data_IF_516755708719
#
_entry.id   IF_516755708719
#
_cell.length_a   1.000
_cell.length_b   1.000
_cell.length_c   1.000
_cell.angle_alpha   90.00
_cell.angle_beta   90.00
_cell.angle_gamma   90.00
#
_symmetry.space_group_name_H-M   'P 1'
#
loop_
_entity.id
_entity.type
_entity.pdbx_description
1 polymer ?
#
# COMPACT_ATOMS: atom_id res chain seq x y z
N UNK A 1 -10.71 19.44 -36.61
CA UNK A 1 -9.50 18.77 -36.04
C UNK A 1 -9.86 17.17 -35.70
N UNK A 2 -9.15 16.37 -35.80
CA UNK A 2 -9.49 14.73 -36.12
C UNK A 2 -8.85 14.41 -34.96
N UNK A 3 -9.65 13.66 -33.96
CA UNK A 3 -9.62 12.80 -32.64
C UNK A 3 -8.21 12.66 -32.15
N UNK A 4 -7.69 12.07 -33.40
CA UNK A 4 -5.81 11.32 -33.37
C UNK A 4 -5.06 12.84 -32.31
N UNK A 5 -5.54 14.04 -33.25
CA UNK A 5 -4.71 15.32 -32.89
C UNK A 5 -4.71 15.89 -31.53
N UNK A 6 -6.43 15.81 -31.26
CA UNK A 6 -6.52 16.06 -30.06
C UNK A 6 -5.60 14.85 -28.61
N UNK A 7 -5.84 13.69 -29.20
CA UNK A 7 -4.96 12.46 -28.26
C UNK A 7 -3.67 13.18 -27.92
N UNK A 8 -2.84 13.41 -29.10
CA UNK A 8 -1.51 13.77 -28.87
C UNK A 8 -1.03 14.95 -28.18
N UNK A 9 -2.35 16.21 -28.80
CA UNK A 9 -1.82 17.54 -28.15
C UNK A 9 -2.12 17.12 -26.24
N UNK A 10 -3.18 16.20 -26.22
CA UNK A 10 -3.27 15.86 -24.60
C UNK A 10 -2.14 15.31 -23.98
N UNK A 11 -1.41 14.13 -24.78
CA UNK A 11 -0.66 13.31 -24.61
C UNK A 11 1.02 14.11 -24.25
N UNK A 12 1.00 15.11 -24.95
CA UNK A 12 2.34 15.92 -25.17
C UNK A 12 2.29 17.07 -23.90
N UNK A 13 1.03 17.56 -23.45
CA UNK A 13 0.59 18.28 -22.59
C UNK A 13 0.90 17.46 -21.06
N UNK A 14 0.32 16.33 -21.23
CA UNK A 14 0.24 15.56 -19.41
C UNK A 14 2.17 15.15 -19.34
N UNK A 15 2.61 14.73 -20.73
CA UNK A 15 4.26 14.49 -21.00
C UNK A 15 5.41 16.13 -20.40
N UNK A 16 4.54 16.95 -20.67
CA UNK A 16 5.27 18.46 -20.14
C UNK A 16 4.85 18.75 -19.24
N UNK A 17 3.39 18.58 -18.29
CA UNK A 17 2.91 18.58 -16.73
C UNK A 17 4.11 17.81 -16.05
N UNK A 18 3.86 16.20 -16.37
CA UNK A 18 5.18 15.35 -15.72
C UNK A 18 7.00 15.76 -15.79
N UNK A 19 7.34 16.33 -16.73
CA UNK A 19 8.63 17.33 -16.74
C UNK A 19 8.64 17.78 -15.61
N UNK A 20 7.70 18.75 -15.37
CA UNK A 20 8.17 20.28 -15.12
C UNK A 20 7.44 19.39 -13.82
N UNK A 21 6.84 18.81 -13.53
CA UNK A 21 6.52 18.69 -11.91
C UNK A 21 8.24 17.77 -11.41
N UNK A 22 8.38 17.08 -11.86
CA UNK A 22 9.69 15.99 -11.76
C UNK A 22 10.84 17.48 -11.62
N UNK A 23 11.14 17.94 -12.87
CA UNK A 23 12.09 19.25 -12.57
C UNK A 23 11.83 20.35 -11.51
N UNK A 24 10.58 20.68 -11.25
CA UNK A 24 10.56 21.22 -9.88
C UNK A 24 10.70 20.92 -8.73
N UNK A 25 10.74 19.68 -8.54
CA UNK A 25 11.01 19.02 -7.31
C UNK A 25 12.83 18.14 -7.15
N UNK A 26 13.51 18.27 -8.14
CA UNK A 26 14.56 18.04 -8.85
C UNK A 26 14.90 16.44 -9.43
N UNK A 27 14.15 15.97 -9.47
CA UNK A 27 14.26 14.52 -9.30
C UNK A 27 14.20 14.00 -10.77
N UNK A 28 15.46 12.66 -11.35
CA UNK A 28 15.36 12.27 -12.47
C UNK A 28 14.44 10.90 -11.91
N UNK A 29 14.23 10.08 -10.98
CA UNK A 29 13.31 9.32 -10.76
C UNK A 29 12.75 9.22 -9.15
N UNK A 30 12.21 9.24 -8.95
CA UNK A 30 10.90 9.05 -7.50
C UNK A 30 11.88 7.60 -6.67
N UNK A 31 11.59 6.77 -7.49
CA UNK A 31 12.06 5.31 -7.30
C UNK A 31 13.60 5.28 -6.88
N UNK A 32 14.17 5.59 -7.33
CA UNK A 32 15.57 5.74 -7.55
C UNK A 32 15.98 6.55 -6.56
N UNK A 33 15.26 7.88 -5.70
CA UNK A 33 15.95 8.65 -5.04
C UNK A 33 15.15 8.26 -3.51
N UNK A 34 14.38 7.65 -3.61
CA UNK A 34 13.33 6.52 -2.39
C UNK A 34 14.57 5.49 -1.89
N UNK A 35 15.00 4.64 -2.57
CA UNK A 35 16.18 3.60 -2.60
C UNK A 35 17.24 4.15 -2.19
N UNK A 36 17.89 5.06 -2.29
CA UNK A 36 18.69 5.74 -1.98
C UNK A 36 18.48 6.34 -0.95
N UNK A 37 17.97 7.23 -0.40
CA UNK A 37 17.35 7.64 0.84
C UNK A 37 16.91 6.23 2.23
N UNK A 38 16.74 5.24 1.52
CA UNK A 38 16.18 4.59 2.29
C UNK A 38 17.17 3.59 2.86
N UNK A 39 18.58 3.46 1.80
CA UNK A 39 19.89 3.18 2.13
C UNK A 39 20.71 3.74 2.68
N UNK A 40 20.44 4.70 2.89
CA UNK A 40 21.38 6.36 3.60
C UNK A 40 20.65 6.03 4.94
N UNK A 41 19.35 6.16 5.07
CA UNK A 41 18.65 5.88 6.54
C UNK A 41 18.84 4.50 7.20
N UNK A 42 19.13 3.24 6.55
CA UNK A 42 19.44 2.40 6.91
C UNK A 42 21.09 2.30 7.73
N UNK A 43 21.96 2.82 6.62
CA UNK A 43 23.27 2.92 7.17
C UNK A 43 23.32 4.01 8.73
N UNK A 44 22.88 5.13 8.55
CA UNK A 44 22.69 6.45 9.67
C UNK A 44 22.42 5.34 10.87
N UNK A 45 21.20 4.54 10.73
CA UNK A 45 20.62 4.10 11.91
C UNK A 45 21.88 2.52 12.66
N UNK A 46 22.20 2.32 11.37
CA UNK A 46 23.17 1.15 11.58
C UNK A 46 24.37 1.71 12.75
N UNK A 47 25.17 2.65 12.04
CA UNK A 47 26.00 3.28 12.60
C UNK A 47 25.60 4.41 13.48
N UNK A 48 24.29 4.26 14.21
CA UNK A 48 23.83 5.22 15.26
C UNK A 48 23.98 3.94 16.16
N UNK A 49 23.01 2.68 16.07
CA UNK A 49 23.07 1.83 16.88
C UNK A 49 24.83 1.57 17.30
N UNK A 50 25.73 0.88 16.29
CA UNK A 50 26.90 1.01 16.38
C UNK A 50 27.66 2.37 17.92
N UNK A 51 27.43 3.33 17.31
CA UNK A 51 28.00 4.40 18.26
C UNK A 51 27.33 4.66 19.83
N UNK A 52 26.05 3.91 19.66
CA UNK A 52 25.20 3.86 21.33
C UNK A 52 25.88 2.44 22.05
N UNK A 53 26.37 1.57 21.23
CA UNK A 53 26.42 0.21 21.70
C UNK A 53 28.56 0.47 22.34
N UNK A 54 28.91 1.31 21.37
CA UNK A 54 30.52 2.07 21.98
C UNK A 54 30.15 2.51 22.86
N UNK A 55 29.83 3.74 23.10
CA UNK A 55 28.96 4.76 24.37
C UNK A 55 29.17 3.97 25.25
N UNK A 56 28.17 2.73 25.26
CA UNK A 56 26.80 1.65 26.66
C UNK A 56 28.72 1.02 27.29
N UNK A 57 29.97 0.65 26.58
CA UNK A 57 31.12 0.09 26.55
C UNK A 57 32.09 0.91 27.89
N UNK A 58 31.91 2.10 27.24
CA UNK A 58 32.57 3.03 28.09
C UNK A 58 31.98 3.06 29.15
N UNK A 59 30.44 3.60 29.27
CA UNK A 59 29.72 3.86 30.69
C UNK A 59 29.48 2.78 31.40
N UNK A 60 29.83 1.43 31.07
CA UNK A 60 30.08 0.36 31.94
C UNK A 60 31.69 0.21 32.57
N UNK A 61 32.46 0.52 31.72
CA UNK A 61 33.63 0.69 32.29
C UNK A 61 33.79 1.79 33.58
N UNK A 62 33.19 3.11 33.01
CA UNK A 62 33.52 4.22 34.25
C UNK A 62 32.72 3.63 35.36
N UNK A 63 31.89 2.88 35.18
CA UNK A 63 30.85 2.36 36.17
C UNK A 63 31.92 1.32 36.95
N UNK A 64 32.42 0.89 36.03
CA UNK A 64 33.39 -0.23 37.23
C UNK A 64 34.57 0.61 37.46
N UNK A 65 35.34 1.64 37.20
CA UNK A 65 36.05 2.10 37.77
C UNK A 65 35.54 2.68 39.26
N UNK A 66 34.58 3.39 39.05
CA UNK A 66 34.06 3.80 40.23
C UNK A 66 33.36 2.89 41.29
N UNK A 67 33.29 1.75 41.02
CA UNK A 67 32.63 0.44 41.80
C UNK A 67 34.13 0.37 42.53
N UNK A 68 35.16 0.33 42.26
CA UNK A 68 36.53 -0.03 42.78
C UNK A 68 37.06 1.10 43.18
N UNK A 69 36.83 2.27 43.51
CA UNK A 69 37.27 3.40 44.01
C UNK A 69 36.37 4.72 44.18
N UNK A 70 35.17 4.07 45.37
CA UNK A 70 34.33 4.80 45.62
C UNK A 70 34.75 6.58 46.45
N UNK A 71 35.67 6.75 46.53
CA UNK A 71 36.06 7.70 46.99
C UNK A 71 36.46 9.05 45.96
N UNK A 72 36.39 8.53 44.67
CA UNK A 72 37.23 9.31 43.80
C UNK A 72 36.15 10.82 43.32
N UNK A 73 36.67 11.85 43.76
CA UNK A 73 36.11 12.96 43.18
C UNK A 73 35.96 13.16 41.46
N UNK A 74 34.55 13.73 40.98
CA UNK A 74 34.65 14.31 39.85
C UNK A 74 35.12 15.15 39.35
N UNK A 75 36.83 15.12 38.17
CA UNK A 75 37.84 15.63 37.55
C UNK A 75 36.94 16.93 36.76
N UNK A 76 36.67 18.05 36.67
CA UNK A 76 36.81 19.35 35.57
C UNK A 76 37.16 18.69 34.22
N UNK A 77 36.49 18.39 33.28
CA UNK A 77 36.89 17.92 32.34
C UNK A 77 37.51 18.96 31.03
N UNK A 78 39.09 19.44 31.69
CA UNK A 78 39.26 20.15 30.79
C UNK A 78 40.66 19.78 30.00
N UNK A 79 41.25 18.71 29.93
CA UNK A 79 42.34 18.45 29.79
C UNK A 79 42.63 17.24 29.39
N UNK A 80 41.79 16.45 28.88
CA UNK A 80 41.89 14.73 28.22
C UNK A 80 42.40 14.51 26.88
N UNK A 81 44.02 15.34 26.59
CA UNK A 81 43.98 15.15 25.35
C UNK A 81 44.63 13.62 25.13
N UNK A 82 44.99 13.09 23.59
CA UNK A 82 45.88 12.18 22.99
C UNK A 82 47.27 11.80 24.06
N UNK A 83 47.90 12.77 24.71
CA UNK A 83 48.84 12.12 25.50
C UNK A 83 48.77 11.10 26.71
N UNK A 84 47.53 11.59 26.91
CA UNK A 84 46.77 10.98 28.26
C UNK A 84 47.10 9.61 28.01
N UNK A 85 47.37 8.66 26.82
CA UNK A 85 47.24 7.15 26.75
C UNK A 85 48.23 6.67 26.81
N UNK A 86 49.76 7.09 26.69
CA UNK A 86 50.84 6.73 26.90
C UNK A 86 51.41 7.17 28.19
N UNK A 87 50.44 8.05 28.95
CA UNK A 87 50.80 8.49 30.32
C UNK A 87 50.36 7.18 31.03
N UNK A 88 48.81 7.11 30.90
CA UNK A 88 48.48 6.00 31.67
C UNK A 88 48.82 4.67 31.79
N UNK A 89 49.49 4.05 30.26
CA UNK A 89 50.55 2.98 30.29
C UNK A 89 51.54 3.09 31.14
N UNK A 90 52.11 4.09 31.17
CA UNK A 90 53.25 4.28 32.03
C UNK A 90 53.24 4.14 33.47
N UNK A 91 52.01 4.89 33.73
CA UNK A 91 51.11 4.52 35.16
C UNK A 91 50.72 3.14 35.78
N UNK A 92 50.66 2.54 35.27
CA UNK A 92 49.74 1.35 34.96
C UNK A 92 51.38 0.18 34.78
N UNK A 93 52.53 0.52 34.36
CA UNK A 93 53.97 -0.04 34.17
C UNK A 93 54.66 0.19 35.83
N UNK A 94 54.48 1.31 36.28
CA UNK A 94 54.86 1.58 37.81
C UNK A 94 53.98 0.89 38.45
N UNK A 95 52.93 1.11 38.69
CA UNK A 95 52.08 0.55 39.49
C UNK A 95 52.02 -0.89 39.91
N UNK A 96 52.27 -1.77 38.43
CA UNK A 96 52.61 -2.93 38.29
C UNK A 96 54.39 -3.26 39.17
N UNK A 97 55.21 -2.44 38.71
CA UNK A 97 56.38 -2.78 39.93
C UNK A 97 56.23 -2.40 41.51
N UNK A 98 55.69 -1.67 41.84
CA UNK A 98 55.23 -0.94 43.34
C UNK A 98 54.38 -2.53 43.54
N UNK A 99 53.54 -3.12 43.08
CA UNK A 99 53.08 -4.26 43.48
C UNK A 99 54.01 -5.70 43.55
N UNK A 100 54.68 -5.73 42.53
CA UNK A 100 55.67 -6.19 42.85
C UNK A 100 56.83 -6.69 44.13
N UNK A 101 56.78 -5.02 44.49
CA UNK A 101 58.08 -4.95 45.58
C UNK A 101 57.42 -5.10 46.75
N UNK A 102 55.86 -4.78 46.74
CA UNK A 102 55.02 -4.90 47.79
C UNK A 102 54.82 -6.72 48.01
N UNK A 103 54.61 -7.63 46.74
CA UNK A 103 54.51 -9.10 47.56
C UNK A 103 56.08 -9.61 47.49
N UNK A 104 57.04 -8.83 47.32
CA UNK A 104 58.62 -9.45 47.53
C UNK A 104 58.72 -9.00 49.19
N UNK A 105 58.33 -7.90 49.46
CA UNK A 105 58.16 -7.29 50.65
C UNK A 105 57.66 -8.08 52.30
N UNK A 106 56.03 -8.06 51.54
CA UNK A 106 55.30 -9.06 52.24
C UNK A 106 55.32 -10.64 52.39
N UNK A 107 56.95 -11.00 51.73
CA UNK A 107 57.05 -12.15 51.71
C UNK A 107 58.37 -12.53 52.80
N UNK A 108 58.95 -11.70 53.02
CA UNK A 108 60.25 -11.58 54.14
C UNK A 108 59.78 -10.93 55.27
N UNK A 109 58.84 -9.68 55.52
CA UNK A 109 58.11 -8.79 56.12
C UNK A 109 56.97 -8.95 56.85
N UNK A 110 56.93 -8.85 57.44
CA UNK A 110 54.97 -9.02 58.66
C UNK A 110 54.70 -7.55 57.96
N UNK A 111 53.39 -7.66 58.18
CA UNK A 111 52.20 -6.41 57.37
C UNK A 111 52.64 -5.16 58.44
N UNK A 112 52.86 -5.22 59.27
CA UNK A 112 52.76 -4.12 60.40
C UNK A 112 54.30 -3.34 60.55
N UNK A 113 55.34 -3.45 59.14
CA UNK A 113 56.95 -3.22 59.30
C UNK A 113 56.30 -1.82 58.74
N UNK A 114 57.29 -0.94 58.69
CA UNK A 114 57.57 0.69 58.07
C UNK A 114 57.55 0.55 57.04
N UNK A 115 58.54 0.05 56.54
CA UNK A 115 58.78 -0.46 54.81
C UNK A 115 57.78 -1.28 54.39
N UNK A 116 56.55 -1.78 55.06
CA UNK A 116 55.58 -2.45 54.16
C UNK A 116 54.16 -1.50 54.38
N UNK A 117 53.98 -0.72 55.12
CA UNK A 117 53.06 0.30 55.28
C UNK A 117 53.65 1.16 54.20
N UNK A 118 54.78 1.81 53.85
CA UNK A 118 55.16 2.64 53.13
C UNK A 118 54.71 2.23 51.78
N UNK A 119 55.29 1.06 51.13
CA UNK A 119 54.73 0.48 50.07
C UNK A 119 53.35 0.13 49.81
N UNK A 120 51.99 -0.28 50.61
CA UNK A 120 51.11 -0.15 50.74
C UNK A 120 50.67 1.11 50.40
N UNK A 121 50.84 2.42 50.59
CA UNK A 121 50.67 3.42 50.34
C UNK A 121 51.00 3.93 49.57
N UNK A 122 51.54 3.76 48.94
CA UNK A 122 52.41 4.09 48.02
C UNK A 122 51.41 3.30 46.89
N UNK A 123 51.68 2.22 46.68
CA UNK A 123 50.45 1.49 45.93
C UNK A 123 48.93 2.11 45.89
N UNK A 124 48.48 2.21 46.70
CA UNK A 124 47.01 2.78 47.23
C UNK A 124 47.04 4.23 46.64
N UNK A 125 48.33 4.84 46.88
CA UNK A 125 48.09 6.35 45.70
C UNK A 125 48.37 6.17 44.34
N UNK A 126 48.94 5.49 44.05
CA UNK A 126 49.45 5.30 42.62
C UNK A 126 48.47 4.55 41.81
N UNK A 127 47.49 4.02 43.36
CA UNK A 127 46.15 3.50 42.05
C UNK A 127 44.74 4.34 41.65
N UNK A 128 44.79 4.99 43.22
CA UNK A 128 43.92 6.18 42.94
C UNK A 128 44.10 7.10 41.97
N UNK A 129 45.33 7.64 41.67
CA UNK A 129 45.67 8.69 41.02
C UNK A 129 45.36 7.87 39.11
N UNK A 130 46.16 6.39 38.88
CA UNK A 130 45.46 6.27 37.76
C UNK A 130 44.27 5.84 37.35
N UNK A 131 43.39 5.30 38.43
CA UNK A 131 41.85 5.14 38.41
C UNK A 131 41.12 6.97 38.01
N UNK A 132 41.64 7.73 39.10
CA UNK A 132 41.24 9.32 38.31
C UNK A 132 41.73 9.43 36.53
N UNK A 133 42.72 9.43 36.10
CA UNK A 133 43.40 9.60 34.98
C UNK A 133 42.47 8.78 34.12
N UNK A 134 42.08 7.27 34.58
CA UNK A 134 40.94 6.42 33.29
C UNK A 134 39.84 7.12 33.37
N UNK A 135 39.20 7.33 34.70
CA UNK A 135 38.17 8.34 34.70
C UNK A 135 37.84 9.38 33.80
N UNK A 136 39.26 10.58 33.93
CA UNK A 136 38.59 11.47 33.27
C UNK A 136 38.51 11.27 31.27
N UNK A 137 39.60 10.43 31.41
CA UNK A 137 39.97 9.92 29.58
C UNK A 137 38.59 9.15 28.99
N UNK A 138 38.02 8.19 30.31
CA UNK A 138 36.79 7.60 29.50
C UNK A 138 35.65 8.37 29.45
N UNK A 139 35.40 9.56 30.40
CA UNK A 139 34.19 10.40 30.68
C UNK A 139 34.78 11.53 29.34
N UNK A 140 35.76 12.07 28.96
CA UNK A 140 36.32 12.43 27.51
C UNK A 140 35.90 11.97 26.17
N UNK A 141 35.91 10.44 26.48
CA UNK A 141 35.56 9.55 25.12
C UNK A 141 34.40 9.79 25.32
N UNK A 142 33.38 9.53 26.19
CA UNK A 142 31.94 9.92 26.82
C UNK A 142 31.13 10.95 25.58
N UNK A 143 31.99 12.26 26.13
CA UNK A 143 31.63 13.07 25.60
C UNK A 143 31.97 13.41 23.64
N UNK A 144 32.87 12.89 23.33
CA UNK A 144 33.61 13.02 21.55
C UNK A 144 32.67 11.77 21.09
N UNK A 145 31.49 10.58 22.03
CA UNK A 145 30.91 9.67 20.88
C UNK A 145 29.61 10.11 21.58
N UNK A 146 29.48 10.92 22.53
CA UNK A 146 27.79 11.65 22.50
C UNK A 146 27.54 12.63 21.36
N UNK A 147 28.57 13.50 20.80
CA UNK A 147 29.16 14.59 20.00
C UNK A 147 28.33 13.83 18.36
N UNK A 148 29.56 12.79 18.38
CA UNK A 148 28.96 12.02 17.19
C UNK A 148 27.73 11.09 16.87
N UNK A 149 27.64 10.82 18.13
CA UNK A 149 25.67 9.87 17.80
C UNK A 149 24.87 11.30 18.34
N UNK A 150 25.14 12.08 18.19
CA UNK A 150 24.14 13.40 17.99
C UNK A 150 24.17 13.99 16.57
N UNK A 151 25.35 14.06 16.06
CA UNK A 151 25.16 14.68 14.54
C UNK A 151 24.66 13.55 13.94
N UNK A 152 24.80 11.87 14.15
CA UNK A 152 24.32 10.93 13.54
C UNK A 152 22.62 11.05 13.30
N UNK A 153 22.15 11.35 14.71
CA UNK A 153 20.61 11.11 14.97
C UNK A 153 20.29 12.30 14.06
N UNK A 154 20.66 13.72 14.07
CA UNK A 154 20.14 14.86 13.35
C UNK A 154 20.48 14.44 11.70
N UNK A 155 21.40 13.68 11.27
CA UNK A 155 20.98 13.45 9.74
C UNK A 155 20.42 12.21 9.66
N UNK A 156 20.47 11.42 10.24
CA UNK A 156 19.16 10.11 10.69
C UNK A 156 17.58 11.48 10.16
N UNK A 157 17.06 11.90 11.06
CA UNK A 157 16.29 13.00 10.98
C UNK A 157 16.03 13.69 9.96
N UNK A 158 17.02 14.47 9.72
CA UNK A 158 16.97 15.45 8.12
C UNK A 158 16.75 14.03 6.78
N UNK A 159 17.34 12.57 6.64
CA UNK A 159 16.71 11.96 5.54
C UNK A 159 15.21 11.34 5.94
N UNK A 160 14.74 10.96 7.19
CA UNK A 160 13.48 10.88 7.40
C UNK A 160 12.64 11.57 6.78
N UNK A 161 12.65 13.40 7.00
CA UNK A 161 12.07 14.72 6.86
C UNK A 161 11.84 14.06 4.85
N UNK A 162 13.29 14.34 4.36
CA UNK A 162 13.36 14.53 2.72
C UNK A 162 12.34 12.93 2.76
N UNK A 163 12.51 11.83 2.77
CA UNK A 163 11.50 10.73 2.76
C UNK A 163 10.08 10.99 2.67
N UNK A 164 10.02 11.44 3.73
CA UNK A 164 8.21 12.04 3.84
C UNK A 164 8.19 12.83 2.29
N UNK A 165 9.10 14.05 2.62
CA UNK A 165 8.77 14.83 1.53
C UNK A 165 8.47 14.23 0.76
N UNK A 166 9.94 13.24 -0.35
CA UNK A 166 9.77 12.66 -1.10
C UNK A 166 8.20 11.42 -1.65
N UNK A 167 8.26 11.06 -0.82
CA UNK A 167 6.83 10.24 -0.51
C UNK A 167 4.96 11.06 -0.36
N UNK A 168 5.51 12.53 -0.19
CA UNK A 168 4.33 13.54 -0.31
C UNK A 168 4.69 13.89 -1.63
N UNK A 169 5.06 14.12 -2.79
CA UNK A 169 5.70 14.46 -4.09
C UNK A 169 5.18 13.18 -5.21
N UNK A 170 5.48 11.86 -4.44
CA UNK A 170 5.62 10.71 -4.90
C UNK A 170 3.89 10.84 -5.66
N UNK A 171 2.73 10.72 -4.17
CA UNK A 171 1.45 10.61 -5.13
C UNK A 171 1.11 11.79 -6.39
N UNK A 172 1.63 12.85 -6.44
CA UNK A 172 1.41 13.42 -7.92
C UNK A 172 2.05 13.10 -8.78
N UNK A 173 3.14 12.39 -8.93
CA UNK A 173 4.42 12.01 -10.14
C UNK A 173 3.63 10.59 -10.42
N UNK A 174 3.28 9.73 -9.82
CA UNK A 174 2.53 8.60 -9.92
C UNK A 174 1.39 8.71 -11.03
N UNK A 175 0.79 10.07 -10.61
CA UNK A 175 -0.57 10.09 -10.74
C UNK A 175 -0.49 10.56 -12.38
N UNK A 176 0.84 11.91 -12.75
CA UNK A 176 1.01 12.09 -13.96
C UNK A 176 1.53 11.28 -14.59
N UNK A 177 2.12 10.51 -14.36
CA UNK A 177 3.06 8.97 -15.26
C UNK A 177 1.74 8.35 -15.14
N UNK A 178 0.83 8.04 -14.24
CA UNK A 178 -0.43 6.81 -14.83
C UNK A 178 -1.13 7.83 -16.19
N UNK A 179 -1.03 9.31 -16.03
CA UNK A 179 -2.31 9.61 -16.57
C UNK A 179 -1.20 9.47 -18.21
N UNK A 180 -0.19 10.35 -18.21
CA UNK A 180 0.62 9.99 -19.29
C UNK A 180 0.76 8.32 -20.51
N UNK A 181 0.99 7.20 -19.50
CA UNK A 181 0.60 5.95 -19.40
C UNK A 181 -0.81 5.97 -20.33
N UNK A 182 -2.05 6.17 -19.72
CA UNK A 182 -3.11 6.26 -20.26
C UNK A 182 -3.60 6.54 -21.61
N UNK A 183 -2.47 8.14 -21.58
CA UNK A 183 -3.31 9.17 -22.95
C UNK A 183 -1.92 8.01 -24.24
N UNK A 184 -0.86 7.98 -23.85
CA UNK A 184 -0.17 6.74 -24.77
C UNK A 184 -0.79 5.93 -25.01
N UNK A 185 -1.08 4.92 -24.42
CA UNK A 185 -2.23 3.92 -24.81
C UNK A 185 -3.38 3.81 -25.99
N UNK A 186 -4.29 5.18 -25.53
CA UNK A 186 -5.36 5.70 -25.98
C UNK A 186 -4.74 5.90 -27.38
N UNK A 187 -3.43 6.95 -27.29
CA UNK A 187 -3.16 7.27 -28.87
C UNK A 187 -3.23 6.21 -29.75
N UNK A 188 -2.14 5.20 -29.12
CA UNK A 188 -1.47 3.71 -29.81
C UNK A 188 -3.04 3.00 -30.30
N UNK A 189 -3.73 2.84 -29.45
CA UNK A 189 -4.98 1.88 -30.04
C UNK A 189 -5.94 2.53 -30.83
N UNK A 190 -5.55 3.80 -30.77
CA UNK A 190 -6.42 5.05 -32.13
C UNK A 190 -5.78 5.03 -33.63
N UNK A 191 -4.57 5.13 -33.37
CA UNK A 191 -3.53 5.05 -34.48
C UNK A 191 -3.76 3.89 -34.74
N UNK A 192 -3.53 2.38 -34.55
CA UNK A 192 -4.09 0.95 -35.01
C UNK A 192 -4.99 0.94 -35.32
N UNK A 193 -6.18 1.21 -34.64
CA UNK A 193 -7.61 1.25 -35.19
C UNK A 193 -7.78 2.32 -36.55
N UNK A 194 -7.02 3.41 -36.77
CA UNK A 194 -7.22 4.04 -37.92
C UNK A 194 -6.74 3.11 -39.07
N UNK A 195 -5.84 3.07 -38.73
CA UNK A 195 -4.48 1.92 -40.01
C UNK A 195 -5.72 0.90 -40.30
N UNK A 196 -5.93 -0.02 -39.20
CA UNK A 196 -6.86 -1.05 -39.53
C UNK A 196 -8.25 -0.66 -40.57
N UNK A 197 -8.57 0.60 -40.35
CA UNK A 197 -9.74 0.93 -40.87
C UNK A 197 -9.68 1.35 -42.30
N UNK A 198 -8.33 2.01 -42.67
CA UNK A 198 -7.21 2.33 -43.74
C UNK A 198 -7.31 1.05 -45.20
N UNK A 199 -7.09 0.04 -44.06
CA UNK A 199 -6.89 -1.46 -45.02
C UNK A 199 -7.61 -1.89 -44.95
N UNK A 200 -8.94 -1.91 -44.21
CA UNK A 200 -10.12 -2.43 -44.41
C UNK A 200 -10.92 -1.66 -46.00
N UNK A 201 -11.06 -0.66 -45.91
CA UNK A 201 -11.50 0.66 -46.97
C UNK A 201 -10.55 0.15 -48.53
N UNK A 202 -9.50 -0.37 -48.28
CA UNK A 202 -8.63 -0.67 -49.38
C UNK A 202 -9.08 -1.50 -49.81
N UNK A 203 -9.11 -2.79 -48.68
CA UNK A 203 -9.57 -4.40 -49.53
C UNK A 203 -11.17 -4.25 -50.19
N UNK A 204 -12.01 -3.28 -49.31
CA UNK A 204 -12.94 -2.95 -49.51
C UNK A 204 -13.46 -2.97 -51.57
N UNK A 205 -12.68 -2.04 -51.68
CA UNK A 205 -12.28 -0.75 -52.57
C UNK A 205 -12.23 -2.05 -53.58
N UNK A 206 -10.99 -3.05 -53.18
CA UNK A 206 -10.17 -3.97 -54.47
C UNK A 206 -11.56 -5.18 -54.59
N UNK A 207 -11.96 -5.01 -53.54
CA UNK A 207 -13.19 -6.41 -53.93
C UNK A 207 -14.17 -5.92 -54.53
N UNK A 208 -14.66 -4.50 -54.32
CA UNK A 208 -16.18 -3.79 -55.16
C UNK A 208 -15.37 -3.57 -56.74
N UNK A 209 -14.22 -3.50 -56.91
CA UNK A 209 -13.88 -3.50 -58.69
C UNK A 209 -13.78 -4.74 -58.89
N UNK A 210 -14.06 -6.39 -58.79
CA UNK A 210 -13.99 -7.26 -58.87
C UNK A 210 -15.74 -7.74 -59.00
N UNK A 211 -16.73 -7.13 -59.15
CA UNK A 211 -18.09 -7.34 -59.49
C UNK A 211 -17.90 -6.88 -61.01
N UNK A 212 -17.53 -7.21 -61.91
CA UNK A 212 -18.06 -6.70 -62.99
C UNK A 212 -19.21 -7.74 -63.38
N UNK A 213 -20.14 -7.15 -63.59
CA UNK A 213 -22.05 -7.51 -63.81
C UNK A 213 -22.15 -8.83 -64.65
N UNK A 214 -21.91 -9.85 -63.87
CA UNK A 214 -22.20 -11.23 -64.66
C UNK A 214 -23.55 -11.33 -63.77
N UNK A 215 -24.53 -10.95 -65.20
CA UNK A 215 -25.95 -11.24 -65.69
C UNK A 215 -26.74 -9.92 -65.12
N UNK A 216 -27.60 -9.92 -66.78
CA UNK A 216 -29.06 -9.60 -66.82
C UNK A 216 -30.39 -9.68 -65.77
N UNK A 217 -30.35 -9.30 -65.05
CA UNK A 217 -31.96 -9.39 -64.05
C UNK A 217 -32.98 -10.38 -64.90
N UNK A 218 -33.10 -11.94 -64.56
CA UNK A 218 -34.01 -12.79 -64.72
C UNK A 218 -35.16 -12.37 -63.99
N UNK A 219 -36.48 -11.71 -64.66
CA UNK A 219 -37.36 -11.50 -63.87
C UNK A 219 -37.73 -13.13 -63.33
N UNK A 220 -37.91 -13.72 -62.44
CA UNK A 220 -38.21 -15.25 -61.22
C UNK A 220 -39.36 -14.47 -60.59
N UNK A 221 -40.83 -14.26 -61.18
CA UNK A 221 -42.05 -13.92 -60.14
C UNK A 221 -42.34 -14.96 -59.49
N UNK A 222 -41.41 -15.57 -58.27
CA UNK A 222 -42.27 -16.57 -57.25
C UNK A 222 -42.01 -15.99 -55.91
N UNK A 223 -42.96 -15.25 -55.50
CA UNK A 223 -43.23 -14.61 -53.88
C UNK A 223 -42.69 -16.14 -53.07
N UNK A 224 -41.43 -15.65 -52.34
CA UNK A 224 -41.01 -16.52 -51.55
C UNK A 224 -41.31 -16.06 -50.20
N UNK A 225 -42.82 -15.87 -49.34
CA UNK A 225 -43.01 -15.69 -47.91
C UNK A 225 -43.97 -15.11 -48.28
N UNK A 226 -45.51 -15.39 -47.10
CA UNK A 226 -45.36 -16.19 -46.52
C UNK A 226 -46.71 -16.77 -46.80
N UNK A 227 -46.64 -18.37 -47.07
CA UNK A 227 -48.10 -18.96 -47.14
C UNK A 227 -48.93 -18.58 -46.57
N UNK A 228 -49.87 -17.77 -46.85
CA UNK A 228 -51.07 -17.19 -46.15
C UNK A 228 -51.90 -18.05 -46.06
N UNK A 229 -52.45 -19.51 -46.62
CA UNK A 229 -53.19 -20.35 -45.88
C UNK A 229 -52.83 -21.26 -45.18
N UNK A 230 -51.52 -21.05 -44.37
CA UNK A 230 -50.82 -22.17 -43.65
C UNK A 230 -51.44 -21.50 -42.20
N UNK A 231 -51.00 -19.74 -42.47
CA UNK A 231 -51.15 -18.89 -41.29
C UNK A 231 -52.70 -18.79 -40.89
N UNK A 232 -53.26 -18.72 -41.97
CA UNK A 232 -54.79 -19.01 -41.69
C UNK A 232 -55.04 -20.04 -40.94
N UNK A 233 -55.07 -21.11 -41.07
CA UNK A 233 -55.10 -22.35 -40.82
C UNK A 233 -54.56 -22.59 -39.18
N UNK A 234 -53.36 -22.09 -39.00
CA UNK A 234 -53.17 -22.05 -37.73
C UNK A 234 -53.50 -21.25 -36.75
N UNK A 235 -54.48 -19.77 -37.21
CA UNK A 235 -54.89 -18.71 -36.46
C UNK A 235 -55.95 -19.29 -36.24
N UNK A 236 -57.21 -19.86 -37.35
CA UNK A 236 -58.28 -20.63 -37.11
C UNK A 236 -58.13 -21.71 -36.03
N UNK A 237 -57.32 -22.41 -35.95
CA UNK A 237 -56.73 -23.91 -34.84
C UNK A 237 -57.11 -22.96 -33.50
N UNK A 238 -55.71 -22.10 -33.49
CA UNK A 238 -55.66 -21.70 -32.26
C UNK A 238 -56.66 -20.34 -31.69
N UNK A 239 -57.60 -19.82 -32.25
CA UNK A 239 -59.13 -19.12 -32.04
C UNK A 239 -59.88 -20.35 -31.43
N UNK A 240 -59.96 -20.87 -32.00
CA UNK A 240 -60.69 -22.00 -31.18
C UNK A 240 -60.36 -22.99 -30.62
N UNK A 241 -59.30 -23.49 -29.76
CA UNK A 241 -58.86 -23.51 -28.58
C UNK A 241 -58.83 -22.39 -27.52
N UNK A 242 -59.00 -21.25 -28.09
CA UNK A 242 -58.80 -20.13 -26.92
C UNK A 242 -59.95 -19.78 -27.00
N UNK A 243 -60.89 -19.84 -28.03
CA UNK A 243 -62.63 -19.66 -27.30
C UNK A 243 -62.71 -20.98 -26.01
N UNK A 244 -62.52 -21.80 -26.54
CA UNK A 244 -63.17 -23.38 -25.11
C UNK A 244 -62.55 -22.68 -24.04
N UNK A 245 -60.86 -22.46 -24.40
CA UNK A 245 -60.33 -22.39 -23.03
C UNK A 245 -60.91 -20.80 -22.23
N UNK A 246 -61.61 -19.99 -22.83
CA UNK A 246 -62.16 -19.04 -22.05
C UNK A 246 -63.63 -19.59 -21.72
N UNK A 247 -64.57 -19.94 -22.23
CA UNK A 247 -65.45 -20.44 -21.72
C UNK A 247 -65.32 -21.02 -20.69
N UNK A 248 -64.67 -22.19 -20.24
CA UNK A 248 -64.09 -22.92 -18.91
C UNK A 248 -63.73 -22.14 -17.98
N UNK A 249 -62.81 -20.87 -18.56
CA UNK A 249 -62.42 -20.15 -17.63
C UNK A 249 -63.55 -19.41 -16.78
N UNK A 250 -64.41 -18.79 -17.91
CA UNK A 250 -65.38 -18.04 -17.25
C UNK A 250 -66.23 -19.12 -16.27
N UNK A 251 -66.31 -20.28 -16.73
CA UNK A 251 -67.33 -21.26 -16.02
C UNK A 251 -67.14 -21.36 -14.14
N UNK A 252 -65.32 -21.79 -14.14
CA UNK A 252 -64.25 -21.68 -13.10
C UNK A 252 -64.30 -21.10 -12.27
N UNK A 253 -64.80 -19.19 -12.93
CA UNK A 253 -64.74 -18.50 -11.92
C UNK A 253 -66.36 -17.50 -11.64
N UNK A 254 -67.48 -18.53 -12.21
CA UNK A 254 -68.54 -18.62 -11.70
C UNK A 254 -69.12 -19.34 -10.49
N UNK A 255 -68.97 -18.66 -9.41
CA UNK A 255 -69.63 -18.70 -7.71
C UNK A 255 -71.18 -18.59 -8.11
N UNK A 256 -71.42 -19.28 -8.57
CA UNK A 256 -72.93 -19.17 -8.69
C UNK A 256 -74.04 -20.55 -8.03
N UNK A 257 -74.24 -19.66 -6.58
CA UNK A 257 -75.17 -21.13 -5.87
C UNK A 257 -76.49 -21.01 -6.52
N UNK A 258 -76.31 -22.31 -7.62
CA UNK A 258 -77.75 -22.74 -8.08
C UNK A 258 -79.02 -23.43 -7.63
N UNK A 259 -78.57 -24.41 -6.04
CA UNK A 259 -78.94 -25.35 -5.66
C UNK A 259 -80.01 -25.04 -4.20
N UNK A 260 -81.02 -25.09 -3.87
CA UNK A 260 -82.11 -24.98 -2.74
C UNK A 260 -81.60 -25.65 -1.60
N UNK A 261 -80.64 -27.03 -1.66
CA UNK A 261 -79.99 -27.75 -1.14
C UNK A 261 -78.95 -27.07 -0.19
N UNK A 262 -78.40 -26.56 -0.93
CA UNK A 262 -76.97 -25.72 -0.57
C UNK A 262 -76.96 -24.80 0.77
N UNK A 263 -78.27 -24.11 0.28
CA UNK A 263 -78.34 -22.78 1.43
C UNK A 263 -78.65 -23.18 2.74
N UNK A 264 -79.76 -24.20 3.55
CA UNK A 264 -80.02 -24.64 4.30
C UNK A 264 -78.93 -24.80 5.21
N UNK A 265 -78.15 -25.83 4.42
CA UNK A 265 -77.19 -26.43 5.34
C UNK A 265 -75.45 -25.42 5.57
N UNK A 266 -75.46 -24.10 5.04
CA UNK A 266 -74.89 -23.23 5.61
C UNK A 266 -75.54 -21.85 6.60
N UNK A 267 -76.39 -21.89 6.26
CA UNK A 267 -77.17 -20.43 7.10
C UNK A 267 -78.70 -20.75 8.32
N UNK A 268 -78.66 -22.37 8.27
CA UNK A 268 -79.54 -22.92 9.35
C UNK A 268 -80.80 -22.07 9.56
N UNK A 269 -81.24 -21.49 8.96
CA UNK A 269 -82.87 -21.25 8.91
C UNK A 269 -83.65 -21.89 7.81
N UNK A 270 -84.94 -22.11 7.98
CA UNK A 270 -85.66 -23.19 7.25
C UNK A 270 -86.10 -22.28 6.34
N UNK A 271 -86.10 -22.58 4.83
CA UNK A 271 -86.30 -22.12 2.98
C UNK A 271 -88.16 -22.23 3.46
N UNK A 272 -88.82 -21.08 3.86
CA UNK A 272 -90.06 -21.12 3.68
C UNK A 272 -90.86 -20.91 2.08
N UNK A 273 -90.41 -20.65 1.61
CA UNK A 273 -90.65 -20.36 0.19
C UNK A 273 -89.67 -20.34 -0.95
N UNK A 274 -89.66 -21.56 -1.97
CA UNK A 274 -89.25 -20.37 -3.44
C UNK A 274 -89.77 -20.86 -4.49
N UNK A 275 -89.44 -19.10 -5.32
CA UNK A 275 -90.15 -18.45 -6.63
C UNK A 275 -89.12 -19.26 -7.69
N UNK A 276 -89.51 -19.60 -8.90
CA UNK A 276 -89.82 -20.31 -9.77
C UNK A 276 -89.41 -18.88 -11.03
N UNK A 277 -87.99 -18.85 -11.03
CA UNK A 277 -87.86 -17.35 -11.89
C UNK A 277 -87.64 -18.03 -13.24
N UNK A 278 -89.01 -18.03 -14.37
CA UNK A 278 -88.73 -17.70 -15.73
C UNK A 278 -88.34 -16.32 -16.24
N UNK A 279 -87.76 -16.60 -17.68
CA UNK A 279 -87.85 -15.09 -18.09
C UNK A 279 -88.05 -15.80 -19.76
N UNK A 280 -88.84 -15.32 -20.33
CA UNK A 280 -89.31 -14.77 -21.77
C UNK A 280 -90.33 -15.02 -22.45
N UNK A 281 -91.61 -14.65 -22.13
CA UNK A 281 -92.82 -14.37 -22.92
C UNK A 281 -92.25 -12.55 -23.27
N UNK A 282 -92.55 -12.06 -24.73
CA UNK A 282 -92.87 -11.17 -25.16
C UNK A 282 -92.12 -10.77 -26.81
N UNK A 283 -93.11 -10.89 -27.62
CA UNK A 283 -93.03 -11.03 -28.35
C UNK A 283 -94.42 -9.84 -29.08
N UNK A 284 -93.83 -8.66 -29.62
CA UNK A 284 -94.48 -7.81 -30.31
C UNK A 284 -94.09 -7.04 -31.37
N UNK A 285 -94.47 -7.31 -32.57
CA UNK A 285 -94.13 -6.68 -33.78
C UNK A 285 -94.23 -5.25 -34.16
N UNK A 286 -93.51 -4.45 -34.76
CA UNK A 286 -94.32 -3.72 -36.25
C UNK A 286 -92.52 -3.66 -36.44
#
# INVERSE_FOLDING_TARGET
>A
MGQSEQLSKRLTLAKRELRDAKNKIGLVSIEGQRRMLETQISLLHAELLATQTERAAVLAKIAEIRRLHPDLTPIDHESATAGSVLATDNMRSELYKLEIQKRDLLSRLSSRHPRVIAIIEQVATSSVLLAQQELATAESQVMVIRAKAGELAIRFAEGQAELRVLNENEVLITELERRVIQLNDSHRTYTDKLEQARIDKALAAQQSSNIEIAQTPSLIAKPVSPKAALIIVLGSLAGMFGAVGVACLTEYFDDSFQSPADVERVLNVPVVLSLPSSPNFFSISS
#
